data_IF_971433395801
#
_entry.id   IF_971433395801
#
_cell.length_a   1.000
_cell.length_b   1.000
_cell.length_c   1.000
_cell.angle_alpha   90.00
_cell.angle_beta   90.00
_cell.angle_gamma   90.00
#
_symmetry.space_group_name_H-M   'P 1'
#
loop_
_entity.id
_entity.type
_entity.pdbx_description
1 polymer ?
#
# COMPACT_ATOMS: atom_id res chain seq x y z
N UNK A 1 -9.14 -4.21 11.52
CA UNK A 1 -9.44 -4.54 9.82
C UNK A 1 -10.06 -3.60 9.13
N UNK A 2 -11.47 -2.77 9.72
CA UNK A 2 -12.09 -1.66 9.05
C UNK A 2 -11.10 -0.11 9.24
N UNK A 3 -10.22 0.03 10.30
CA UNK A 3 -9.49 0.81 9.85
C UNK A 3 -8.37 1.22 9.02
N UNK A 4 -8.14 0.26 7.91
CA UNK A 4 -6.94 0.21 6.91
C UNK A 4 -7.37 0.92 5.58
N UNK A 5 -8.47 1.91 5.80
CA UNK A 5 -8.79 2.36 4.73
C UNK A 5 -7.98 3.91 4.40
N UNK A 6 -6.86 3.83 3.80
CA UNK A 6 -6.18 5.43 3.59
C UNK A 6 -6.12 5.79 2.39
N UNK A 7 -5.98 6.67 1.74
CA UNK A 7 -5.57 7.09 0.48
C UNK A 7 -4.37 6.56 -0.37
N UNK A 8 -3.73 5.96 0.47
CA UNK A 8 -2.13 5.65 -0.37
C UNK A 8 -2.25 4.64 0.09
N UNK A 9 -3.22 3.66 0.88
CA UNK A 9 -2.73 2.19 0.83
C UNK A 9 -3.70 1.25 0.01
N UNK A 10 -3.10 0.34 -0.61
CA UNK A 10 -3.92 -0.65 -1.72
C UNK A 10 -4.98 -0.73 -0.98
N UNK A 11 -6.43 -0.45 -1.33
CA UNK A 11 -7.35 -1.07 -1.04
C UNK A 11 -7.51 -2.84 -0.86
N UNK A 12 -7.19 -3.33 0.78
CA UNK A 12 -7.74 -4.64 1.11
C UNK A 12 -9.06 -5.10 0.91
N UNK A 13 -9.34 -5.75 -0.56
CA UNK A 13 -11.01 -6.68 -0.37
C UNK A 13 -10.93 -7.84 0.57
N UNK A 14 -10.09 -8.52 0.66
CA UNK A 14 -10.30 -9.98 1.26
C UNK A 14 -9.03 -10.94 1.07
N UNK A 15 -8.64 -11.93 1.43
CA UNK A 15 -8.22 -12.58 1.71
C UNK A 15 -8.84 -14.17 2.04
N UNK A 16 -8.43 -15.40 0.99
CA UNK A 16 -8.48 -16.41 1.64
C UNK A 16 -7.66 -17.19 2.28
N UNK A 17 -6.93 -17.69 3.58
CA UNK A 17 -5.90 -18.46 4.16
C UNK A 17 -6.15 -19.73 3.73
N UNK A 18 -6.69 -20.72 3.37
CA UNK A 18 -7.20 -21.74 3.01
C UNK A 18 -6.04 -22.64 2.47
N UNK A 19 -5.92 -23.77 2.78
CA UNK A 19 -4.86 -24.53 2.32
C UNK A 19 -5.48 -25.15 1.01
N UNK A 20 -5.22 -25.71 -0.22
CA UNK A 20 -3.73 -25.32 -0.70
C UNK A 20 -3.72 -24.14 -1.18
N UNK A 21 -4.59 -22.75 -1.54
CA UNK A 21 -4.51 -21.93 -2.37
C UNK A 21 -5.03 -20.80 -1.84
N UNK A 22 -3.89 -20.27 -1.15
CA UNK A 22 -3.63 -18.79 -0.13
C UNK A 22 -3.92 -17.65 -1.43
N UNK A 23 -4.80 -16.85 -1.30
CA UNK A 23 -5.32 -16.22 -2.28
C UNK A 23 -5.21 -14.39 -1.76
N UNK A 24 -4.60 -13.37 -2.73
CA UNK A 24 -4.99 -12.21 -1.74
C UNK A 24 -6.08 -10.77 -2.47
N UNK A 25 -6.70 -10.42 -2.29
CA UNK A 25 -7.87 -9.86 -3.25
C UNK A 25 -7.52 -8.60 -2.52
N UNK A 26 -6.67 -7.31 -3.28
CA UNK A 26 -6.66 -6.38 -4.14
C UNK A 26 -7.57 -5.56 -4.86
N UNK A 27 -6.97 -3.40 -4.29
CA UNK A 27 -8.11 -3.25 -5.28
C UNK A 27 -6.94 -2.97 -6.64
N UNK A 28 -6.97 -3.25 -7.81
CA UNK A 28 -6.55 -3.24 -9.18
C UNK A 28 -6.04 -1.74 -9.98
N UNK A 29 -4.47 -2.20 -9.82
CA UNK A 29 -3.26 -0.53 -10.32
C UNK A 29 -3.64 -1.01 -11.72
N UNK A 30 -4.03 0.26 -11.98
CA UNK A 30 -4.04 -0.16 -13.86
C UNK A 30 -2.94 0.56 -14.42
N UNK A 31 -2.19 1.79 -13.58
CA UNK A 31 -1.21 2.18 -13.82
C UNK A 31 0.21 1.00 -13.50
N UNK A 32 0.54 0.01 -13.17
CA UNK A 32 1.50 -1.13 -13.01
C UNK A 32 2.23 -0.84 -11.36
N UNK A 33 3.21 -1.35 -11.83
CA UNK A 33 3.87 -1.01 -10.53
C UNK A 33 5.01 0.69 -10.43
N UNK A 34 5.21 0.96 -9.55
CA UNK A 34 6.13 2.12 -9.27
C UNK A 34 7.11 2.16 -9.87
N UNK A 35 8.02 1.05 -10.16
CA UNK A 35 9.26 0.31 -10.90
C UNK A 35 8.51 1.30 -12.28
N UNK A 36 8.06 0.69 -12.93
CA UNK A 36 7.58 0.65 -14.78
C UNK A 36 7.37 2.19 -14.79
N UNK A 37 6.97 2.96 -13.79
CA UNK A 37 6.47 4.17 -13.47
C UNK A 37 7.64 5.01 -13.62
N UNK A 38 8.73 4.41 -12.78
CA UNK A 38 9.80 5.33 -12.45
C UNK A 38 10.88 5.20 -13.71
N UNK A 39 10.64 3.91 -14.49
CA UNK A 39 11.57 3.44 -15.00
C UNK A 39 11.03 4.10 -16.54
N UNK A 40 9.66 5.04 -16.76
CA UNK A 40 9.10 5.08 -18.24
C UNK A 40 9.67 6.62 -18.49
N UNK A 41 10.85 6.44 -19.13
CA UNK A 41 11.12 8.22 -19.06
C UNK A 41 10.32 9.34 -20.21
N UNK A 42 8.85 8.53 -20.73
CA UNK A 42 7.60 9.42 -21.05
C UNK A 42 7.11 9.76 -20.35
N UNK A 43 7.13 9.24 -18.88
CA UNK A 43 6.35 9.91 -17.67
C UNK A 43 7.47 10.99 -17.35
N UNK A 44 7.55 12.36 -17.76
CA UNK A 44 8.05 13.62 -16.88
C UNK A 44 7.41 13.65 -15.59
N UNK A 45 8.44 12.42 -14.66
CA UNK A 45 7.97 12.67 -12.90
C UNK A 45 9.15 14.23 -12.57
N UNK A 46 8.37 14.94 -12.59
CA UNK A 46 8.67 16.32 -12.20
C UNK A 46 8.44 16.33 -10.62
N UNK A 47 9.39 17.02 -10.05
CA UNK A 47 9.59 16.85 -8.75
C UNK A 47 8.84 16.77 -7.51
N UNK A 48 7.92 17.53 -7.81
CA UNK A 48 6.12 17.59 -6.93
C UNK A 48 5.71 16.40 -6.94
N UNK A 49 5.63 15.58 -8.08
CA UNK A 49 5.18 13.91 -8.43
C UNK A 49 6.43 13.14 -6.97
N UNK A 50 7.76 13.31 -8.16
CA UNK A 50 8.54 12.48 -6.83
C UNK A 50 7.89 12.54 -5.20
N UNK A 51 8.15 13.94 -4.94
CA UNK A 51 7.89 14.29 -3.44
C UNK A 51 6.77 14.16 -2.55
N UNK A 52 5.71 14.01 -3.81
CA UNK A 52 3.98 13.23 -3.57
C UNK A 52 4.31 12.08 -3.16
N UNK A 53 4.94 10.95 -4.04
CA UNK A 53 5.11 9.58 -3.29
C UNK A 53 6.20 9.61 -2.46
N UNK A 54 7.30 10.08 -2.23
CA UNK A 54 8.10 10.16 -0.95
C UNK A 54 7.18 10.30 0.30
N UNK A 55 6.45 11.22 -0.27
CA UNK A 55 5.57 11.49 1.41
C UNK A 55 4.83 10.72 1.65
N UNK A 56 3.56 10.11 0.80
CA UNK A 56 3.24 8.93 0.44
C UNK A 56 3.10 7.45 1.15
N UNK A 57 4.65 7.39 0.51
CA UNK A 57 5.87 6.03 1.26
C UNK A 57 5.56 6.14 2.83
N UNK A 58 6.16 7.49 3.32
CA UNK A 58 6.60 7.37 4.47
C UNK A 58 5.76 7.58 5.50
N UNK A 59 4.10 7.82 4.94
CA UNK A 59 3.17 8.20 5.52
C UNK A 59 2.12 6.71 5.50
N UNK A 60 2.32 5.80 4.77
CA UNK A 60 1.74 4.57 4.67
C UNK A 60 2.79 3.53 5.91
N UNK A 61 4.12 4.18 5.01
CA UNK A 61 4.82 3.27 6.51
C UNK A 61 4.21 3.26 7.95
N UNK A 62 4.76 4.14 8.57
CA UNK A 62 4.32 5.29 9.39
C UNK A 62 2.83 4.22 9.94
N UNK A 63 1.88 4.65 9.00
CA UNK A 63 0.88 3.73 9.84
C UNK A 63 0.64 2.41 9.78
N UNK A 64 1.01 1.42 8.65
CA UNK A 64 1.25 0.20 8.83
C UNK A 64 2.05 0.10 10.50
N UNK A 65 3.13 0.85 10.12
CA UNK A 65 3.75 0.38 11.66
C UNK A 65 3.35 0.74 13.03
N UNK A 66 2.46 2.28 12.85
CA UNK A 66 1.19 2.38 14.01
C UNK A 66 0.23 0.99 14.25
N UNK A 67 -0.64 1.00 13.17
CA UNK A 67 -1.42 -0.10 13.15
C UNK A 67 -0.87 -1.70 13.77
N UNK A 68 0.32 -2.05 13.13
CA UNK A 68 1.02 -3.35 13.67
C UNK A 68 1.56 -3.03 15.14
N UNK A 69 1.76 -1.72 15.61
CA UNK A 69 2.12 -1.76 17.05
C UNK A 69 0.62 -1.76 17.93
N UNK A 70 -0.52 -1.13 16.96
CA UNK A 70 -1.42 -1.51 17.82
C UNK A 70 -2.32 -3.21 17.76
N UNK A 71 -1.92 -3.72 16.81
CA UNK A 71 -2.25 -5.05 17.15
C UNK A 71 -1.38 -5.57 17.88
N UNK A 72 -0.50 -5.40 17.97
CA UNK A 72 0.34 -5.94 18.77
C UNK A 72 0.15 -5.66 20.84
N UNK A 73 -0.46 -4.84 20.58
CA UNK A 73 -0.38 -4.06 21.88
C UNK A 73 -2.01 -4.50 22.65
N UNK A 74 -2.96 -5.27 21.89
CA UNK A 74 -4.35 -6.06 22.23
C UNK A 74 -3.63 -7.49 23.26
N UNK A 75 -3.83 -7.06 24.72
CA UNK A 75 -3.78 -7.98 25.30
C UNK A 75 -5.18 -9.22 24.91
N UNK A 76 -4.49 -10.45 25.09
CA UNK A 76 -5.85 -11.71 24.65
C UNK A 76 -6.50 -11.24 26.09
#
# INVERSE_FOLDING_TARGET
>A
MKDLHHEHLVRFIGASVDPPHCFLLTEYCPRGSLQDILENEQLKLDWTFRYSLMHDIVKVGFTVFELANRQLLKPA
#
